data_IF_240083397814
#
_entry.id   IF_240083397814
#
_cell.length_a   1.000
_cell.length_b   1.000
_cell.length_c   1.000
_cell.angle_alpha   90.00
_cell.angle_beta   90.00
_cell.angle_gamma   90.00
#
_symmetry.space_group_name_H-M   'P 1'
#
loop_
_entity.id
_entity.type
_entity.pdbx_description
1 polymer ?
#
# COMPACT_ATOMS: atom_id res chain seq x y z
N UNK A 1 24.07 -34.40 -27.98
CA UNK A 1 24.34 -35.36 -26.49
C UNK A 1 24.58 -33.70 -25.40
N UNK A 2 23.90 -33.20 -24.15
CA UNK A 2 23.00 -33.93 -24.19
C UNK A 2 21.74 -33.21 -23.83
N UNK A 3 20.67 -33.31 -23.58
CA UNK A 3 19.83 -32.71 -22.63
C UNK A 3 19.23 -32.90 -20.94
N UNK A 4 19.42 -31.98 -20.35
CA UNK A 4 19.07 -31.58 -19.02
C UNK A 4 17.79 -31.02 -18.68
N UNK A 5 16.96 -32.57 -17.99
CA UNK A 5 15.75 -31.97 -17.59
C UNK A 5 15.53 -32.03 -16.40
N UNK A 6 14.93 -30.49 -16.28
CA UNK A 6 14.45 -30.00 -15.48
C UNK A 6 12.86 -30.55 -14.61
N UNK A 7 13.51 -31.15 -13.55
CA UNK A 7 12.00 -32.02 -12.86
C UNK A 7 10.97 -31.09 -12.31
N UNK A 8 9.69 -31.51 -12.67
CA UNK A 8 8.42 -30.68 -12.56
C UNK A 8 8.51 -31.43 -11.11
N UNK A 9 7.86 -30.77 -10.22
CA UNK A 9 7.46 -31.13 -8.98
C UNK A 9 6.00 -30.63 -9.19
N UNK A 10 4.64 -31.35 -9.46
CA UNK A 10 3.61 -31.79 -9.37
C UNK A 10 2.59 -32.15 -7.91
N UNK A 11 2.51 -31.08 -6.95
CA UNK A 11 1.45 -31.74 -6.05
C UNK A 11 0.48 -31.09 -5.83
N UNK A 12 -0.60 -31.84 -6.03
CA UNK A 12 -2.14 -31.45 -6.28
C UNK A 12 -2.85 -31.97 -4.84
N UNK A 13 -3.71 -31.26 -4.18
CA UNK A 13 -5.40 -31.19 -3.12
C UNK A 13 -4.74 -31.15 -1.95
N UNK A 14 -5.83 -30.86 -1.76
CA UNK A 14 -6.22 -31.01 -0.23
C UNK A 14 -7.26 -30.06 0.52
N UNK A 15 -8.39 -29.82 -0.72
CA UNK A 15 -9.60 -29.33 0.26
C UNK A 15 -9.93 -29.69 1.83
N UNK A 16 -10.36 -29.35 2.41
CA UNK A 16 -10.72 -29.50 3.93
C UNK A 16 -11.79 -28.63 3.79
N UNK A 17 -12.86 -29.68 3.60
CA UNK A 17 -14.53 -28.79 4.16
C UNK A 17 -14.54 -28.46 5.61
N UNK A 18 -14.22 -27.47 5.71
CA UNK A 18 -15.20 -27.95 7.68
C UNK A 18 -16.37 -27.46 7.69
N UNK A 19 -17.42 -28.22 8.07
CA UNK A 19 -18.75 -28.13 8.39
C UNK A 19 -18.82 -28.07 9.53
N UNK A 20 -19.74 -26.78 9.86
CA UNK A 20 -20.23 -25.99 10.82
C UNK A 20 -21.76 -26.28 10.94
N UNK A 21 -22.38 -27.26 12.25
CA UNK A 21 -23.91 -27.66 12.14
C UNK A 21 -24.37 -26.41 13.29
N UNK A 22 -25.40 -25.76 12.65
CA UNK A 22 -26.88 -25.14 13.10
C UNK A 22 -27.01 -25.11 14.60
N UNK A 23 -27.85 -23.67 15.15
CA UNK A 23 -27.95 -23.70 15.93
C UNK A 23 -29.20 -22.86 15.85
N UNK A 24 -30.38 -22.44 15.60
CA UNK A 24 -31.99 -22.37 15.78
C UNK A 24 -31.69 -21.54 17.45
N UNK A 25 -32.44 -20.48 17.21
CA UNK A 25 -33.63 -19.85 17.17
C UNK A 25 -34.13 -18.56 17.81
N UNK A 26 -35.39 -17.93 17.23
CA UNK A 26 -35.80 -16.29 17.18
C UNK A 26 -36.56 -16.10 18.59
N UNK A 27 -36.04 -14.96 18.99
CA UNK A 27 -37.07 -14.12 19.56
C UNK A 27 -36.59 -12.24 19.79
N UNK A 28 -37.67 -11.28 19.62
CA UNK A 28 -38.74 -10.90 19.83
C UNK A 28 -39.06 -10.23 19.14
N UNK A 29 -40.53 -9.83 18.53
CA UNK A 29 -41.35 -8.84 18.16
C UNK A 29 -41.61 -8.18 19.33
N UNK A 30 -41.11 -6.75 19.49
CA UNK A 30 -41.73 -5.87 20.22
C UNK A 30 -42.44 -4.99 19.56
N UNK A 31 -43.96 -5.00 19.59
CA UNK A 31 -44.60 -4.81 18.90
C UNK A 31 -44.97 -3.24 20.02
N UNK A 32 -45.92 -2.14 18.99
CA UNK A 32 -45.96 -1.06 19.14
C UNK A 32 -45.66 0.03 20.07
N UNK A 33 -44.71 0.94 20.06
CA UNK A 33 -44.80 2.60 20.87
C UNK A 33 -45.49 3.52 19.96
N UNK A 34 -46.60 4.22 19.80
CA UNK A 34 -46.62 5.32 18.96
C UNK A 34 -46.86 6.55 19.84
N UNK A 35 -45.35 6.67 20.14
CA UNK A 35 -45.58 7.81 20.74
C UNK A 35 -44.25 9.36 20.15
N UNK A 36 -45.80 9.97 19.68
CA UNK A 36 -45.41 11.46 19.10
C UNK A 36 -45.17 12.35 20.27
N UNK A 37 -43.91 12.54 20.13
CA UNK A 37 -43.19 14.19 20.66
C UNK A 37 -42.38 14.44 19.77
N UNK A 38 -42.96 15.59 19.18
CA UNK A 38 -41.69 16.58 19.23
C UNK A 38 -41.32 17.80 19.90
N UNK A 39 -39.70 17.78 19.66
CA UNK A 39 -39.13 18.71 20.26
C UNK A 39 -37.63 18.07 20.54
N UNK A 40 -36.58 17.99 19.46
CA UNK A 40 -34.69 18.06 20.10
C UNK A 40 -34.71 18.61 18.98
N UNK A 41 -34.45 20.03 18.03
CA UNK A 41 -33.35 20.00 17.32
C UNK A 41 -32.10 19.37 17.51
N UNK A 42 -31.45 19.41 16.29
CA UNK A 42 -30.37 19.11 16.23
C UNK A 42 -29.01 17.87 16.52
N UNK A 43 -29.57 16.75 16.01
CA UNK A 43 -28.46 15.66 16.12
C UNK A 43 -28.77 15.50 14.06
N UNK A 44 -29.08 15.83 13.55
CA UNK A 44 -28.79 15.49 12.43
C UNK A 44 -27.33 14.96 11.87
N UNK A 45 -26.88 13.62 11.64
CA UNK A 45 -25.95 13.10 11.45
C UNK A 45 -25.00 14.13 10.58
N UNK A 46 -23.67 14.09 10.63
CA UNK A 46 -23.11 14.83 10.20
C UNK A 46 -22.87 14.53 8.73
N UNK A 47 -22.93 14.86 7.78
CA UNK A 47 -23.43 14.72 6.41
C UNK A 47 -22.48 14.46 6.06
N UNK A 48 -22.10 13.02 5.88
CA UNK A 48 -20.58 12.24 5.25
C UNK A 48 -20.11 12.97 3.85
N UNK A 49 -20.69 13.42 3.01
CA UNK A 49 -20.24 13.92 1.97
C UNK A 49 -19.91 15.58 2.23
N UNK A 50 -19.90 16.36 3.42
CA UNK A 50 -18.91 17.52 4.19
C UNK A 50 -17.59 17.34 4.68
N UNK A 51 -17.55 15.49 4.99
CA UNK A 51 -16.46 15.16 5.71
C UNK A 51 -15.42 14.76 4.43
N UNK A 52 -15.54 14.68 3.41
CA UNK A 52 -15.05 14.72 1.81
C UNK A 52 -14.49 16.14 1.28
N UNK A 53 -15.26 16.98 1.61
CA UNK A 53 -14.70 18.15 1.27
C UNK A 53 -13.42 18.54 1.56
N UNK A 54 -13.29 17.96 3.14
CA UNK A 54 -11.64 18.48 3.58
C UNK A 54 -10.23 18.88 1.88
N UNK A 55 -9.83 19.86 2.18
CA UNK A 55 -8.87 20.21 1.55
C UNK A 55 -7.50 18.79 1.74
N UNK A 56 -7.17 18.73 0.61
CA UNK A 56 -6.07 17.64 0.41
C UNK A 56 -4.99 17.70 1.95
N UNK A 57 -4.14 16.98 2.22
CA UNK A 57 -3.56 17.06 3.22
C UNK A 57 -2.14 17.59 2.43
N UNK A 58 -1.59 18.36 3.23
CA UNK A 58 -0.30 18.72 2.50
C UNK A 58 0.85 18.26 2.51
N UNK A 59 1.22 18.05 1.21
CA UNK A 59 2.37 16.90 0.79
C UNK A 59 3.59 16.85 1.23
N UNK A 60 3.98 15.75 2.21
CA UNK A 60 4.93 15.71 2.61
C UNK A 60 6.33 16.27 1.29
N UNK A 61 6.86 17.26 1.12
CA UNK A 61 8.12 17.57 0.48
C UNK A 61 9.31 16.92 1.23
N UNK A 62 10.11 16.30 0.32
CA UNK A 62 11.26 15.55 0.77
C UNK A 62 12.16 15.69 -0.57
N UNK A 63 14.11 15.75 0.17
CA UNK A 63 14.74 15.98 -1.06
C UNK A 63 15.05 14.76 -1.45
N UNK A 64 15.62 14.39 -2.81
CA UNK A 64 15.44 13.08 -3.62
C UNK A 64 16.72 14.02 -4.19
N UNK A 65 17.56 14.46 -4.13
CA UNK A 65 18.73 15.22 -4.91
C UNK A 65 19.80 13.93 -4.53
N UNK A 66 19.76 13.68 -2.89
CA UNK A 66 20.26 12.73 -2.56
C UNK A 66 20.88 11.33 -3.15
N UNK A 67 19.73 11.12 -3.93
CA UNK A 67 19.35 9.99 -5.05
C UNK A 67 20.73 9.88 -6.45
N UNK A 68 21.77 9.24 -6.20
CA UNK A 68 22.72 9.37 -7.28
C UNK A 68 22.84 8.45 -8.39
N UNK A 69 22.23 7.23 -8.15
CA UNK A 69 21.68 6.21 -9.00
C UNK A 69 20.34 6.52 -9.80
N UNK A 70 19.94 6.06 -11.07
CA UNK A 70 19.13 6.20 -12.30
C UNK A 70 19.45 5.21 -13.31
N UNK A 71 18.45 4.44 -13.58
CA UNK A 71 18.54 3.65 -14.23
C UNK A 71 18.60 4.25 -15.77
N UNK A 72 19.09 4.19 -16.85
CA UNK A 72 19.28 4.97 -17.59
C UNK A 72 17.90 4.86 -19.19
N UNK A 73 17.34 5.95 -19.40
CA UNK A 73 16.19 5.94 -19.88
C UNK A 73 15.25 5.83 -19.57
N UNK A 74 14.95 5.36 -17.98
CA UNK A 74 13.90 5.46 -17.36
C UNK A 74 12.95 6.73 -16.84
N UNK A 75 12.07 6.73 -16.73
CA UNK A 75 11.25 8.12 -15.93
C UNK A 75 11.22 7.66 -14.35
N UNK A 76 11.47 8.68 -13.88
CA UNK A 76 11.47 9.18 -12.42
C UNK A 76 10.33 9.50 -11.85
N UNK A 77 9.64 8.53 -10.71
CA UNK A 77 8.43 9.55 -9.81
C UNK A 77 8.95 9.38 -8.38
N UNK A 78 8.75 10.68 -8.34
CA UNK A 78 8.83 10.52 -6.41
C UNK A 78 7.77 10.43 -5.46
N UNK A 79 8.20 9.79 -4.86
CA UNK A 79 7.00 9.26 -3.97
C UNK A 79 7.51 9.68 -2.32
N UNK A 80 7.51 11.04 -1.76
CA UNK A 80 8.15 11.14 -0.32
C UNK A 80 7.39 11.25 0.47
N UNK A 81 6.00 10.50 0.61
CA UNK A 81 5.03 9.79 1.62
C UNK A 81 5.78 8.95 2.25
N UNK A 82 6.67 8.14 1.24
CA UNK A 82 7.39 6.89 1.54
C UNK A 82 8.70 7.03 1.45
N UNK A 83 9.36 8.24 1.51
CA UNK A 83 10.70 8.20 1.08
C UNK A 83 11.54 7.42 0.12
N UNK A 84 10.82 7.50 -1.36
CA UNK A 84 11.19 6.77 -2.16
C UNK A 84 11.08 7.28 -3.96
N UNK A 85 11.98 6.75 -4.94
CA UNK A 85 11.89 6.92 -5.83
C UNK A 85 11.35 5.51 -6.41
N UNK A 86 10.76 5.67 -7.34
CA UNK A 86 9.95 4.83 -8.38
C UNK A 86 10.96 4.70 -9.93
N UNK A 87 11.32 3.77 -10.52
CA UNK A 87 11.54 3.57 -11.85
C UNK A 87 10.93 2.75 -12.40
N UNK A 88 10.65 3.27 -13.96
CA UNK A 88 9.55 3.09 -14.87
C UNK A 88 10.53 3.23 -15.91
N UNK A 89 10.15 2.05 -16.87
CA UNK A 89 10.95 1.78 -18.02
C UNK A 89 10.08 3.14 -19.13
N UNK A 90 10.53 3.31 -20.33
CA UNK A 90 9.92 4.39 -21.50
C UNK A 90 8.31 3.74 -21.39
N UNK A 91 8.16 2.12 -21.79
CA UNK A 91 6.92 1.37 -22.20
C UNK A 91 5.86 1.29 -21.13
N UNK A 92 6.47 2.56 -19.59
CA UNK A 92 5.08 2.34 -18.58
C UNK A 92 5.49 0.73 -17.64
N UNK A 93 6.54 -0.01 -17.41
CA UNK A 93 6.53 -1.04 -16.91
C UNK A 93 7.30 -0.19 -15.57
N UNK A 94 6.98 -1.31 -14.53
CA UNK A 94 7.95 -0.76 -13.16
C UNK A 94 9.36 -1.24 -13.48
N UNK A 95 10.78 -0.40 -13.66
CA UNK A 95 11.96 -1.48 -13.57
C UNK A 95 12.50 -1.59 -12.04
N UNK A 96 11.77 -0.77 -11.06
CA UNK A 96 12.86 -0.72 -9.82
C UNK A 96 11.85 0.44 -9.08
N UNK A 97 12.82 0.54 -7.76
CA UNK A 97 12.74 1.93 -7.15
C UNK A 97 13.76 1.79 -6.11
N UNK A 98 13.95 3.00 -5.52
CA UNK A 98 15.27 3.38 -4.94
C UNK A 98 14.11 3.64 -2.84
N UNK A 99 15.17 3.29 -2.13
CA UNK A 99 14.47 3.80 -0.83
C UNK A 99 15.53 4.22 0.03
N UNK A 100 14.96 5.04 0.64
CA UNK A 100 16.06 5.34 1.83
C UNK A 100 15.80 4.74 3.18
N UNK A 101 16.90 4.01 3.88
CA UNK A 101 16.48 3.84 4.83
C UNK A 101 17.80 3.73 6.20
N UNK A 102 17.30 4.94 6.92
CA UNK A 102 18.72 5.20 7.67
C UNK A 102 19.59 6.17 7.13
N UNK A 103 21.01 6.00 7.13
CA UNK A 103 22.11 6.53 6.52
C UNK A 103 22.34 5.66 5.25
N UNK A 104 21.32 4.89 4.51
CA UNK A 104 21.89 4.17 3.37
C UNK A 104 20.40 4.36 2.09
N UNK A 105 20.55 5.17 1.08
CA UNK A 105 19.85 4.51 -0.15
C UNK A 105 19.86 3.46 -0.45
N UNK A 106 18.53 2.08 -0.73
CA UNK A 106 19.12 0.98 -1.12
C UNK A 106 18.35 1.19 -2.37
N UNK A 107 18.76 0.45 -3.48
CA UNK A 107 17.96 0.73 -4.62
C UNK A 107 17.68 -1.13 -5.10
N UNK A 108 16.31 -1.03 -5.71
CA UNK A 108 15.98 -2.72 -5.75
C UNK A 108 15.56 -2.46 -6.98
N UNK A 109 15.67 -3.68 -7.63
CA UNK A 109 14.77 -3.89 -8.98
C UNK A 109 13.63 -4.45 -9.17
N UNK A 110 12.66 -4.55 -10.15
CA UNK A 110 11.83 -4.57 -10.29
C UNK A 110 11.06 -6.30 -9.76
N UNK A 111 11.27 -6.95 -9.31
CA UNK A 111 11.52 -8.15 -8.50
C UNK A 111 11.75 -7.45 -6.63
N UNK A 112 12.16 -6.48 -6.65
CA UNK A 112 12.41 -6.13 -5.15
C UNK A 112 13.76 -6.28 -4.59
N UNK A 113 14.43 -6.92 -5.45
CA UNK A 113 15.96 -7.54 -5.07
C UNK A 113 16.50 -6.20 -4.88
N UNK A 114 17.49 -5.73 -3.72
CA UNK A 114 18.36 -5.27 -3.63
C UNK A 114 19.69 -5.36 -4.67
N UNK A 115 19.85 -4.40 -5.67
CA UNK A 115 21.01 -4.16 -6.74
C UNK A 115 21.83 -3.12 -6.43
N UNK A 116 21.52 -2.43 -5.43
CA UNK A 116 22.95 -1.14 -5.34
C UNK A 116 22.52 -0.59 -3.79
N UNK A 117 23.59 -0.46 -3.04
CA UNK A 117 23.44 0.18 -1.86
C UNK A 117 24.83 2.18 -2.28
N UNK A 118 23.47 2.85 -1.42
CA UNK A 118 24.59 3.96 -1.18
C UNK A 118 24.39 4.22 -0.02
N UNK A 119 25.81 4.90 0.63
CA UNK A 119 25.83 5.13 1.80
C UNK A 119 25.62 6.96 2.22
N UNK A 120 24.68 7.19 2.55
CA UNK A 120 25.11 9.08 2.95
C UNK A 120 26.07 9.24 3.97
N UNK A 121 26.49 10.17 3.49
CA UNK A 121 28.03 11.38 4.23
C UNK A 121 26.92 11.83 5.53
N UNK A 122 27.26 11.79 6.93
CA UNK A 122 26.69 12.60 7.77
C UNK A 122 26.62 13.57 7.83
N UNK A 123 26.91 14.99 7.02
CA UNK A 123 26.30 16.30 5.94
C UNK A 123 24.60 15.75 5.43
N UNK A 124 24.56 14.96 4.43
CA UNK A 124 23.29 14.26 3.76
C UNK A 124 22.34 13.86 4.98
N UNK A 125 22.95 13.49 6.07
CA UNK A 125 21.95 12.88 6.86
C UNK A 125 20.82 14.29 7.63
N UNK A 126 21.74 15.41 8.34
CA UNK A 126 21.34 15.85 8.80
C UNK A 126 20.20 17.12 7.99
N UNK A 127 19.88 17.03 7.13
CA UNK A 127 18.47 17.44 6.19
C UNK A 127 17.56 16.87 5.91
#
# INVERSE_FOLDING_TARGET
MMPVLRKKWLVVAGICAVALPVLNMPSAMAEEGMGDDDDAETHRPADMHKLATKPPLPRAHKDFSKYRYKPEGDKVQEQPDANRLLFWTQDGKPDGYAQRRGSSIIYYNAQGQAIRIQHLTPAEMAE
#
